data_IF_103158633294
#
_entry.id   IF_103158633294
#
_cell.length_a   1.000
_cell.length_b   1.000
_cell.length_c   1.000
_cell.angle_alpha   90.00
_cell.angle_beta   90.00
_cell.angle_gamma   90.00
#
_symmetry.space_group_name_H-M   'P 1'
#
loop_
_entity.id
_entity.type
_entity.pdbx_description
1 polymer ?
#
# COMPACT_ATOMS: atom_id res chain seq x y z
N UNK A 1 -27.20 -35.45 32.29
CA UNK A 1 -26.70 -35.49 30.38
C UNK A 1 -27.39 -34.84 29.86
N UNK A 2 -27.03 -33.32 30.08
CA UNK A 2 -28.02 -32.28 28.93
C UNK A 2 -27.03 -30.79 28.77
N UNK A 3 -26.14 -31.46 28.57
CA UNK A 3 -25.09 -30.50 27.60
C UNK A 3 -24.32 -30.51 26.32
N UNK A 4 -24.62 -31.10 25.49
CA UNK A 4 -23.52 -31.44 24.44
C UNK A 4 -24.41 -30.75 23.24
N UNK A 5 -25.90 -30.53 23.16
CA UNK A 5 -26.84 -29.88 21.85
C UNK A 5 -26.62 -28.48 21.42
N UNK A 6 -26.11 -27.88 22.90
CA UNK A 6 -25.83 -26.44 22.28
C UNK A 6 -24.55 -26.14 21.94
N UNK A 7 -23.76 -26.93 21.94
CA UNK A 7 -22.49 -26.50 21.65
C UNK A 7 -21.82 -26.73 20.16
N UNK A 8 -22.49 -28.08 19.43
CA UNK A 8 -23.03 -28.60 18.10
C UNK A 8 -24.35 -27.24 17.61
N UNK A 9 -24.84 -26.76 17.99
CA UNK A 9 -25.47 -26.25 17.32
C UNK A 9 -25.11 -24.65 16.95
N UNK A 10 -24.15 -23.98 17.97
CA UNK A 10 -23.08 -23.09 17.67
C UNK A 10 -21.83 -23.08 16.54
N UNK A 11 -21.34 -24.67 16.80
CA UNK A 11 -20.42 -25.12 15.36
C UNK A 11 -21.13 -25.19 14.26
N UNK A 12 -22.09 -25.53 14.31
CA UNK A 12 -23.00 -25.55 12.80
C UNK A 12 -23.59 -24.26 12.31
N UNK A 13 -23.61 -22.89 13.31
CA UNK A 13 -23.90 -21.59 12.48
C UNK A 13 -22.92 -20.95 12.04
N UNK A 14 -21.73 -21.35 12.79
CA UNK A 14 -20.24 -20.71 12.29
C UNK A 14 -19.78 -21.53 11.16
N UNK A 15 -19.95 -22.53 10.84
CA UNK A 15 -19.88 -23.33 10.06
C UNK A 15 -20.11 -22.93 8.45
N UNK A 16 -21.25 -22.93 8.43
CA UNK A 16 -22.91 -21.94 7.44
C UNK A 16 -22.29 -21.18 7.55
N UNK A 17 -21.86 -19.85 8.56
CA UNK A 17 -21.72 -18.64 7.58
C UNK A 17 -19.70 -18.29 7.77
N UNK A 18 -19.38 -19.31 7.53
CA UNK A 18 -17.96 -19.69 6.99
C UNK A 18 -18.33 -20.00 5.22
N UNK A 19 -18.76 -20.90 5.01
CA UNK A 19 -19.41 -21.31 3.76
C UNK A 19 -20.29 -20.19 2.95
N UNK A 20 -21.13 -19.61 3.88
CA UNK A 20 -22.17 -18.42 2.85
C UNK A 20 -20.84 -17.62 2.86
N UNK A 21 -19.29 -17.46 3.41
CA UNK A 21 -18.94 -16.43 3.19
C UNK A 21 -18.10 -16.78 1.73
N UNK A 22 -18.09 -18.43 1.52
CA UNK A 22 -17.02 -18.41 0.37
C UNK A 22 -18.14 -18.00 -0.81
N UNK A 23 -19.36 -18.10 -1.06
CA UNK A 23 -20.33 -17.57 -1.57
C UNK A 23 -20.46 -16.23 -2.13
N UNK A 24 -20.33 -15.56 -3.66
CA UNK A 24 -20.07 -14.26 -3.82
C UNK A 24 -21.46 -14.45 -4.92
N UNK A 25 -22.18 -13.39 -4.97
CA UNK A 25 -23.23 -13.17 -5.65
C UNK A 25 -22.20 -13.36 -7.22
N UNK A 26 -23.14 -13.77 -8.22
CA UNK A 26 -22.70 -13.40 -9.95
C UNK A 26 -23.43 -12.25 -10.27
N UNK A 27 -21.93 -11.43 -11.07
CA UNK A 27 -22.18 -9.89 -11.55
C UNK A 27 -23.38 -9.94 -12.31
N UNK A 28 -23.41 -10.98 -13.50
CA UNK A 28 -24.33 -10.88 -14.49
C UNK A 28 -25.70 -11.20 -13.97
N UNK A 29 -26.15 -12.09 -12.82
CA UNK A 29 -27.51 -13.10 -12.45
C UNK A 29 -27.76 -12.63 -11.12
N UNK A 30 -26.78 -12.21 -10.63
CA UNK A 30 -26.76 -12.05 -9.08
C UNK A 30 -27.48 -13.40 -8.32
N UNK A 31 -27.58 -14.85 -8.74
CA UNK A 31 -27.09 -15.53 -7.97
C UNK A 31 -26.27 -15.94 -7.31
N UNK A 32 -26.00 -16.82 -5.90
CA UNK A 32 -24.79 -16.97 -5.34
C UNK A 32 -23.75 -18.43 -5.77
N UNK A 33 -22.65 -17.84 -6.08
CA UNK A 33 -21.80 -18.98 -6.48
C UNK A 33 -20.52 -18.89 -5.51
N UNK A 34 -19.92 -19.79 -5.96
CA UNK A 34 -18.66 -19.73 -5.18
C UNK A 34 -17.56 -18.91 -6.00
N UNK A 35 -16.56 -18.40 -4.99
CA UNK A 35 -15.51 -17.71 -5.48
C UNK A 35 -14.41 -18.70 -5.90
N UNK A 36 -14.47 -19.50 -6.48
CA UNK A 36 -13.62 -20.05 -6.99
C UNK A 36 -14.03 -20.45 -8.42
N UNK A 37 -15.43 -20.43 -8.73
CA UNK A 37 -16.33 -21.06 -9.97
C UNK A 37 -15.81 -20.77 -11.03
N UNK A 38 -15.19 -21.23 -11.63
CA UNK A 38 -14.71 -20.93 -13.02
C UNK A 38 -16.07 -20.20 -14.16
N UNK A 39 -17.06 -20.62 -14.01
CA UNK A 39 -18.41 -19.95 -14.43
C UNK A 39 -19.60 -20.07 -13.55
N UNK A 40 -20.08 -19.47 -13.67
CA UNK A 40 -21.55 -19.36 -12.89
C UNK A 40 -22.65 -20.24 -13.41
N UNK A 41 -22.96 -21.41 -12.44
CA UNK A 41 -23.96 -22.65 -12.93
C UNK A 41 -25.38 -21.79 -13.15
N UNK A 42 -25.74 -20.81 -12.87
CA UNK A 42 -27.23 -20.52 -13.14
C UNK A 42 -27.15 -19.55 -14.42
N UNK A 43 -25.92 -18.83 -15.10
CA UNK A 43 -26.36 -17.99 -15.89
C UNK A 43 -25.21 -18.71 -16.96
N UNK A 44 -24.09 -19.38 -16.87
CA UNK A 44 -22.89 -19.94 -17.50
C UNK A 44 -21.96 -18.21 -17.85
N UNK A 45 -22.10 -17.54 -17.19
CA UNK A 45 -20.68 -16.15 -16.96
C UNK A 45 -20.02 -17.06 -16.67
N UNK A 46 -18.76 -16.28 -17.62
CA UNK A 46 -17.06 -16.92 -17.18
C UNK A 46 -16.39 -16.08 -16.78
N UNK A 47 -17.13 -15.19 -15.74
CA UNK A 47 -16.74 -14.48 -15.35
C UNK A 47 -17.28 -13.84 -13.94
N UNK A 48 -17.89 -14.91 -13.33
CA UNK A 48 -18.77 -14.31 -12.08
C UNK A 48 -18.47 -13.74 -11.01
N UNK A 49 -17.00 -13.32 -10.71
CA UNK A 49 -16.76 -12.35 -10.27
C UNK A 49 -16.61 -10.85 -10.57
N UNK A 50 -17.19 -10.69 -11.58
CA UNK A 50 -16.70 -8.99 -12.51
C UNK A 50 -15.53 -8.90 -11.54
N UNK A 51 -15.04 -7.29 -12.63
CA UNK A 51 -13.98 -7.04 -13.18
C UNK A 51 -13.44 -6.21 -11.65
N UNK A 52 -12.56 -6.43 -10.76
CA UNK A 52 -11.74 -6.38 -9.43
C UNK A 52 -12.49 -5.21 -8.84
N UNK A 53 -13.38 -4.95 -7.84
CA UNK A 53 -13.68 -3.86 -7.63
C UNK A 53 -12.45 -3.30 -6.20
N UNK A 54 -11.07 -2.38 -6.87
CA UNK A 54 -10.54 -2.11 -6.20
C UNK A 54 -10.90 -1.34 -4.23
N UNK A 55 -10.90 -1.70 -3.31
CA UNK A 55 -11.34 -1.39 -2.30
C UNK A 55 -11.72 -0.11 -2.08
N UNK A 56 -12.30 0.94 -2.01
CA UNK A 56 -12.53 2.36 -1.37
C UNK A 56 -11.86 2.71 -0.57
N UNK A 57 -10.70 1.29 0.78
CA UNK A 57 -10.18 1.34 1.45
C UNK A 57 -8.44 1.60 0.71
N UNK A 58 -8.22 0.64 0.13
CA UNK A 58 -6.99 0.67 -0.80
C UNK A 58 -7.17 1.42 -1.47
N UNK A 59 -7.86 2.08 -2.52
CA UNK A 59 -7.66 3.89 -2.83
C UNK A 59 -7.40 4.92 -2.04
N UNK A 60 -7.63 4.29 -0.57
CA UNK A 60 -7.43 5.32 0.17
C UNK A 60 -5.91 5.57 0.83
N UNK A 61 -5.13 4.45 1.31
CA UNK A 61 -4.21 4.08 1.50
C UNK A 61 -3.17 4.22 0.04
N UNK A 62 -3.59 3.64 -1.05
CA UNK A 62 -2.68 3.66 -2.37
C UNK A 62 -2.65 5.72 -2.57
N UNK A 63 -3.59 6.58 -2.12
CA UNK A 63 -3.45 7.49 -2.26
C UNK A 63 -2.59 8.12 -1.06
N UNK A 64 -2.53 7.79 0.14
CA UNK A 64 -1.86 8.27 1.69
C UNK A 64 -0.22 7.76 1.48
N UNK A 65 0.02 6.75 0.26
CA UNK A 65 1.17 6.34 0.52
C UNK A 65 2.06 6.79 -0.57
N UNK A 66 1.33 7.42 -2.01
CA UNK A 66 1.71 8.27 -3.01
C UNK A 66 2.11 9.63 -2.41
N UNK A 67 1.43 9.94 -1.45
CA UNK A 67 1.88 11.55 -0.88
C UNK A 67 3.22 11.37 -0.15
N UNK A 68 3.52 10.07 0.72
CA UNK A 68 4.38 9.94 1.75
C UNK A 68 5.70 9.92 0.99
N UNK A 69 5.03 8.96 -0.23
CA UNK A 69 6.52 8.79 -1.43
C UNK A 69 6.89 9.92 -1.99
N UNK A 70 5.97 10.90 -2.03
CA UNK A 70 6.19 12.40 -2.95
C UNK A 70 7.18 13.04 -2.58
N UNK A 71 6.92 13.12 -0.89
CA UNK A 71 7.69 13.85 0.17
C UNK A 71 8.78 13.43 -0.08
N UNK A 72 8.79 12.17 0.60
CA UNK A 72 9.99 11.60 0.54
C UNK A 72 11.01 11.82 -0.66
N UNK A 73 10.73 11.96 -1.63
CA UNK A 73 11.50 12.13 -3.04
C UNK A 73 12.08 13.81 -3.11
N UNK A 74 10.92 14.20 -2.72
CA UNK A 74 11.25 15.98 -2.88
C UNK A 74 12.41 16.11 -2.19
N UNK A 75 12.09 15.59 -1.04
CA UNK A 75 12.93 16.48 0.39
C UNK A 75 14.75 15.76 0.16
N UNK A 76 14.63 14.07 0.00
CA UNK A 76 15.85 13.47 -0.54
C UNK A 76 16.58 14.03 -1.57
N UNK A 77 15.94 14.63 -2.70
CA UNK A 77 16.18 15.20 -3.95
C UNK A 77 16.87 15.96 -3.86
N UNK A 78 16.03 17.63 -2.62
CA UNK A 78 16.80 18.57 -2.45
C UNK A 78 17.35 18.25 -1.86
N UNK A 79 17.70 17.39 -0.18
CA UNK A 79 18.69 18.10 0.32
C UNK A 79 20.28 16.97 -0.34
N UNK A 80 20.01 16.03 -1.22
CA UNK A 80 21.26 15.24 -2.42
C UNK A 80 21.31 16.47 -3.39
N UNK A 81 20.47 17.43 -4.16
CA UNK A 81 21.04 18.33 -4.77
C UNK A 81 21.92 19.37 -4.32
N UNK A 82 21.83 19.77 -3.09
CA UNK A 82 22.07 21.10 -2.42
C UNK A 82 23.17 20.48 -2.06
N UNK A 83 23.95 19.13 -1.16
CA UNK A 83 25.08 18.86 -1.03
C UNK A 83 25.84 18.55 -2.07
N UNK A 84 25.49 18.02 -3.46
CA UNK A 84 25.95 18.12 -4.79
C UNK A 84 26.24 19.66 -4.86
N UNK A 85 25.55 20.15 -5.21
CA UNK A 85 26.01 21.68 -5.65
C UNK A 85 27.19 22.00 -4.32
N UNK A 86 27.05 21.96 -3.39
CA UNK A 86 27.96 22.42 -2.10
C UNK A 86 29.93 22.10 -2.19
N UNK A 87 29.11 20.37 -2.38
CA UNK A 87 30.56 19.54 -2.84
C UNK A 87 31.10 20.37 -4.54
N UNK A 88 30.73 20.54 -5.01
CA UNK A 88 31.15 20.87 -6.73
C UNK A 88 31.72 22.49 -6.30
N UNK A 89 30.76 23.32 -5.58
CA UNK A 89 31.54 24.46 -5.18
C UNK A 89 32.75 24.28 -4.62
N UNK A 90 32.54 24.17 -3.37
CA UNK A 90 33.90 24.27 -2.89
C UNK A 90 35.33 23.28 -2.76
N UNK A 91 34.83 22.17 -3.55
CA UNK A 91 35.88 21.43 -4.30
C UNK A 91 37.11 22.25 -4.77
N UNK A 92 38.61 21.03 -4.67
CA UNK A 92 39.72 21.83 -4.72
C UNK A 92 39.84 21.60 -6.07
N UNK A 93 38.80 21.76 -7.32
CA UNK A 93 38.66 22.29 -8.69
C UNK A 93 39.69 20.30 -9.15
N UNK A 94 39.13 20.49 -10.47
CA UNK A 94 39.23 19.02 -11.52
C UNK A 94 38.59 18.27 -10.90
N UNK A 95 39.21 16.85 -11.07
CA UNK A 95 38.60 15.50 -10.48
C UNK A 95 38.45 15.29 -9.23
N UNK A 96 38.69 16.31 -8.30
CA UNK A 96 38.79 16.23 -6.78
C UNK A 96 37.34 16.53 -6.59
N UNK A 97 36.77 17.89 -7.36
CA UNK A 97 35.34 18.52 -7.17
C UNK A 97 34.24 17.36 -7.56
N UNK A 98 34.47 16.19 -8.05
CA UNK A 98 33.36 15.60 -8.43
C UNK A 98 33.43 14.62 -7.66
N UNK A 99 34.76 14.15 -6.97
CA UNK A 99 34.12 13.52 -5.98
C UNK A 99 33.96 14.12 -4.70
N UNK A 100 33.83 14.74 -4.08
CA UNK A 100 33.60 15.95 -3.34
C UNK A 100 31.58 16.50 -3.81
N UNK A 101 31.31 16.48 -5.03
CA UNK A 101 30.25 16.97 -4.98
C UNK A 101 29.15 15.36 -5.03
N UNK A 102 30.03 13.90 -5.43
CA UNK A 102 29.26 12.93 -5.14
C UNK A 102 28.81 12.50 -3.17
N UNK A 103 30.16 13.08 -3.11
CA UNK A 103 30.02 12.85 -1.58
C UNK A 103 29.46 13.85 -0.36
N UNK A 104 29.54 15.09 -0.86
CA UNK A 104 28.08 15.67 -0.01
C UNK A 104 26.89 15.63 -0.89
N UNK A 105 26.85 14.94 -2.21
CA UNK A 105 25.59 14.61 -2.28
C UNK A 105 24.92 13.07 -1.60
N UNK A 106 25.85 12.69 -1.47
CA UNK A 106 25.38 11.49 -0.94
C UNK A 106 24.69 11.59 0.74
N UNK A 107 25.66 12.76 1.51
CA UNK A 107 25.36 13.30 2.99
C UNK A 107 24.33 13.74 2.53
N UNK A 108 23.90 14.78 1.97
CA UNK A 108 22.35 15.28 1.58
C UNK A 108 21.44 14.04 1.57
N UNK A 109 21.22 12.90 0.70
CA UNK A 109 20.41 12.30 0.41
C UNK A 109 20.58 11.28 1.71
N UNK A 110 21.51 11.08 2.36
CA UNK A 110 21.46 10.09 4.06
C UNK A 110 20.67 11.28 5.03
N UNK A 111 20.97 12.59 4.67
CA UNK A 111 19.95 13.04 5.77
C UNK A 111 18.47 13.86 5.13
N UNK A 112 18.28 13.45 4.28
CA UNK A 112 17.13 13.61 3.36
C UNK A 112 15.62 12.16 4.09
N UNK A 113 16.29 11.41 3.85
CA UNK A 113 15.56 10.36 4.53
C UNK A 113 14.80 10.81 5.80
N UNK A 114 15.34 10.87 7.40
CA UNK A 114 14.91 11.30 8.40
C UNK A 114 14.12 13.00 8.39
N UNK A 115 14.66 13.78 7.61
CA UNK A 115 14.17 14.66 7.48
C UNK A 115 12.53 14.58 7.19
N UNK A 116 12.55 13.96 5.83
CA UNK A 116 11.35 13.70 5.67
C UNK A 116 10.00 12.88 5.88
N UNK A 117 10.95 12.15 6.79
CA UNK A 117 10.21 11.61 8.13
C UNK A 117 9.63 12.59 9.13
N UNK A 118 10.35 13.31 9.56
CA UNK A 118 10.35 14.55 10.74
C UNK A 118 9.33 15.27 9.96
N UNK A 119 9.47 16.17 8.63
CA UNK A 119 8.48 16.57 8.29
C UNK A 119 6.89 16.32 8.05
N UNK A 120 7.35 15.03 8.29
CA UNK A 120 5.55 14.05 7.56
C UNK A 120 5.03 14.25 8.78
N UNK A 121 5.56 13.60 9.79
CA UNK A 121 5.01 13.66 11.49
C UNK A 121 4.30 14.73 11.59
N UNK A 122 5.56 16.01 11.47
CA UNK A 122 4.60 17.62 12.22
C UNK A 122 3.83 18.04 11.19
N UNK A 123 3.37 17.92 10.11
CA UNK A 123 2.07 17.98 9.46
C UNK A 123 0.92 16.89 9.95
N UNK A 124 1.22 15.69 10.23
CA UNK A 124 0.40 15.04 11.26
C UNK A 124 -0.38 15.39 12.58
N UNK A 125 0.93 16.35 13.26
CA UNK A 125 0.19 16.44 14.84
C UNK A 125 -0.25 18.19 14.48
N UNK A 126 -0.04 19.04 13.31
CA UNK A 126 -0.44 20.30 12.92
C UNK A 126 -2.08 20.72 12.37
N UNK A 127 -1.99 19.19 11.50
CA UNK A 127 -3.37 18.72 11.09
C UNK A 127 -4.43 18.52 11.96
#
# INVERSE_FOLDING_TARGET
MYGDSGIDGMRQAQQRRATQQELIDCHDCGNGVSFSAVACPHCGSTEPSGPAVQSRRELRRLRIEATNDRRLVMVTTLCAGLGTLYGGVMGAGGAASLWAALGYGFVGAVIGVPAAFVINISRSLFD
#
